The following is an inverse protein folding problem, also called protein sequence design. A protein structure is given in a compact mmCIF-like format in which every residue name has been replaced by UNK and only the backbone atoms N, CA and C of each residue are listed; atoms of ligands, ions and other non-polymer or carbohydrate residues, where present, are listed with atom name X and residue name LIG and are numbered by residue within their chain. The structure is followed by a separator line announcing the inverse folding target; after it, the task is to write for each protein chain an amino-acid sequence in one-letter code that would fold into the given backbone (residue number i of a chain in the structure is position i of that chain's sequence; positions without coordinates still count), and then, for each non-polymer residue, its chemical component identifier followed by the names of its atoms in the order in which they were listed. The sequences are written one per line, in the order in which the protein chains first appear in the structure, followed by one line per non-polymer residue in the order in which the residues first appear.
data_IF_927881291908
#
_entry.id   IF_927881291908
#
_cell.length_a   1.000
_cell.length_b   1.000
_cell.length_c   1.000
_cell.angle_alpha   90.00
_cell.angle_beta   90.00
_cell.angle_gamma   90.00
#
_symmetry.space_group_name_H-M   'P 1'
#
loop_
_entity.id
_entity.type
_entity.pdbx_description
1 polymer ?
#
# COMPACT_ATOMS: atom_id res chain seq x y z
N UNK A 1 17.01 45.55 19.76
CA UNK A 1 16.49 44.93 18.77
C UNK A 1 15.91 43.68 19.65
N UNK A 2 15.07 43.00 19.45
CA UNK A 2 14.26 41.98 20.09
C UNK A 2 14.41 40.85 18.91
N UNK A 3 14.88 39.79 19.21
CA UNK A 3 15.34 38.87 18.07
C UNK A 3 14.32 38.14 18.53
N UNK A 4 14.00 37.35 16.96
CA UNK A 4 12.81 36.90 16.75
C UNK A 4 13.04 35.15 17.41
N UNK A 5 11.55 35.02 18.34
CA UNK A 5 11.43 33.37 19.16
C UNK A 5 11.19 32.62 17.99
N UNK A 6 12.84 31.99 17.31
CA UNK A 6 13.08 31.06 16.46
C UNK A 6 13.09 29.05 16.65
N UNK A 7 12.71 29.29 18.41
CA UNK A 7 12.81 28.25 18.57
C UNK A 7 11.76 27.72 19.56
N UNK A 8 10.30 27.62 19.28
CA UNK A 8 9.26 27.39 20.15
C UNK A 8 9.30 26.05 19.66
N UNK A 9 9.63 24.78 21.09
CA UNK A 9 9.65 23.55 20.59
C UNK A 9 8.11 22.73 20.11
N UNK A 10 8.08 22.84 18.92
CA UNK A 10 6.73 21.93 18.35
C UNK A 10 6.63 20.90 19.20
N UNK A 11 5.70 20.80 20.28
CA UNK A 11 5.37 19.93 21.32
C UNK A 11 4.32 19.11 20.65
N UNK A 12 4.49 17.51 20.09
CA UNK A 12 3.27 17.14 20.08
C UNK A 12 2.31 16.73 20.84
N UNK A 13 1.88 16.98 20.62
CA UNK A 13 0.42 17.17 21.42
C UNK A 13 -0.45 15.69 21.34
N UNK A 14 -0.17 14.54 22.47
CA UNK A 14 -0.18 13.12 23.10
C UNK A 14 -1.92 13.44 23.43
N UNK A 15 -3.06 13.68 22.49
CA UNK A 15 -4.55 13.86 22.93
C UNK A 15 -5.26 12.84 22.75
N UNK A 16 -4.94 11.88 22.64
CA UNK A 16 -5.21 10.35 22.59
C UNK A 16 -6.02 10.28 21.21
N UNK A 17 -6.36 11.26 20.24
CA UNK A 17 -6.68 11.49 18.83
C UNK A 17 -5.70 10.96 17.60
N UNK A 18 -5.59 10.01 17.52
CA UNK A 18 -4.61 9.28 16.82
C UNK A 18 -5.14 8.59 15.34
N UNK A 19 -5.35 9.59 14.57
CA UNK A 19 -6.57 9.11 13.09
C UNK A 19 -5.23 8.33 12.75
N UNK A 20 -4.19 8.10 12.31
CA UNK A 20 -3.54 7.25 11.78
C UNK A 20 -2.86 6.47 12.49
N UNK A 21 -2.98 5.79 13.99
CA UNK A 21 -2.88 4.95 14.33
C UNK A 21 -3.12 3.69 13.80
N UNK A 22 -4.04 3.39 13.84
CA UNK A 22 -4.85 2.63 13.36
C UNK A 22 -3.93 1.79 12.32
N UNK A 23 -4.04 3.02 11.35
CA UNK A 23 -3.88 2.59 9.62
C UNK A 23 -2.39 2.14 9.74
N UNK A 24 -1.37 2.58 10.63
CA UNK A 24 -0.07 2.39 10.81
C UNK A 24 0.49 1.14 11.40
N UNK A 25 -0.35 0.86 12.49
CA UNK A 25 -0.11 -0.35 13.58
C UNK A 25 -0.28 -1.60 12.07
N UNK A 26 -1.30 -1.38 11.45
CA UNK A 26 -1.89 -2.51 10.53
C UNK A 26 -0.80 -2.45 9.41
N UNK A 27 0.04 -1.51 9.04
CA UNK A 27 1.16 -1.86 7.93
C UNK A 27 2.32 -2.31 8.93
N UNK A 28 2.53 -1.72 9.85
CA UNK A 28 3.80 -2.30 10.33
C UNK A 28 3.58 -4.04 11.21
N UNK A 29 2.01 -4.38 11.65
CA UNK A 29 1.84 -6.14 11.50
C UNK A 29 2.31 -6.86 10.68
N UNK A 30 1.51 -6.10 9.04
CA UNK A 30 2.03 -6.48 7.61
C UNK A 30 3.42 -7.08 7.35
N UNK A 31 4.09 -5.85 7.36
CA UNK A 31 6.00 -5.81 7.33
C UNK A 31 6.18 -6.58 8.59
N UNK A 32 6.06 -7.05 9.75
CA UNK A 32 6.62 -7.86 10.32
C UNK A 32 6.51 -9.10 10.31
N UNK A 33 5.47 -9.44 9.74
CA UNK A 33 4.66 -10.87 9.60
C UNK A 33 4.62 -11.55 8.74
N UNK A 34 5.11 -10.23 7.16
CA UNK A 34 5.51 -10.87 5.95
C UNK A 34 6.43 -10.99 5.59
N UNK A 35 6.92 -12.02 4.68
CA UNK A 35 8.80 -11.98 4.33
C UNK A 35 8.74 -11.17 3.47
N UNK A 36 7.99 -11.17 2.28
CA UNK A 36 7.82 -10.68 1.14
C UNK A 36 8.22 -8.82 1.66
N UNK A 37 7.81 -8.37 2.70
CA UNK A 37 8.52 -6.83 2.80
C UNK A 37 9.45 -6.95 3.75
N UNK A 38 10.11 -7.69 4.24
CA UNK A 38 11.58 -7.42 4.79
C UNK A 38 12.62 -6.78 3.64
N UNK A 39 12.89 -5.41 4.29
CA UNK A 39 13.83 -4.87 3.71
C UNK A 39 15.03 -4.90 3.61
N UNK A 40 15.91 -5.32 2.38
CA UNK A 40 17.34 -5.69 2.59
C UNK A 40 17.72 -7.13 2.14
N UNK A 41 16.56 -7.94 1.94
CA UNK A 41 16.55 -9.61 2.06
C UNK A 41 16.97 -9.83 0.84
N UNK A 42 17.27 -10.34 0.11
CA UNK A 42 18.44 -10.74 -1.21
C UNK A 42 17.34 -11.52 -1.61
N UNK A 43 16.19 -12.23 -0.98
CA UNK A 43 15.32 -13.32 -1.68
C UNK A 43 13.88 -12.52 -1.77
N UNK A 44 14.40 -11.26 -1.19
CA UNK A 44 12.48 -10.27 -1.87
C UNK A 44 12.96 -9.58 -2.76
N UNK A 45 11.62 -9.55 -3.76
CA UNK A 45 12.07 -9.31 -5.07
C UNK A 45 10.55 -7.54 -5.19
N UNK A 46 10.47 -7.01 -5.88
CA UNK A 46 9.57 -6.01 -5.94
C UNK A 46 9.96 -6.15 -7.50
N UNK A 47 8.06 -5.87 -8.36
CA UNK A 47 7.87 -6.21 -9.25
C UNK A 47 6.82 -4.98 -9.75
N UNK A 48 7.06 -3.84 -10.52
CA UNK A 48 6.24 -3.30 -11.14
C UNK A 48 4.89 -3.57 -11.78
N UNK A 49 3.73 -3.91 -11.79
CA UNK A 49 2.67 -4.68 -12.63
C UNK A 49 2.24 -2.80 -13.44
N UNK A 50 2.02 -3.98 -14.64
CA UNK A 50 1.43 -2.77 -15.97
C UNK A 50 -0.10 -2.93 -15.25
N UNK A 51 -0.68 -1.67 -16.07
CA UNK A 51 -2.07 -1.48 -16.08
C UNK A 51 -2.79 -0.77 -16.95
N UNK A 52 -3.84 -0.77 -16.93
CA UNK A 52 -5.11 0.07 -17.97
C UNK A 52 -4.71 2.13 -17.59
N UNK A 53 -3.87 2.00 -16.65
CA UNK A 53 -3.98 3.47 -16.29
C UNK A 53 -2.52 3.72 -15.70
N UNK A 54 -1.48 3.43 -16.05
CA UNK A 54 -0.32 3.45 -15.71
C UNK A 54 0.64 5.02 -15.32
N UNK A 55 -0.70 5.96 -16.29
CA UNK A 55 -0.07 7.35 -15.78
C UNK A 55 -1.10 7.91 -14.75
N UNK A 56 -1.48 7.30 -13.61
CA UNK A 56 -2.58 6.89 -12.59
C UNK A 56 -2.31 6.56 -11.38
N UNK A 57 -2.02 5.15 -11.74
CA UNK A 57 -1.59 4.24 -10.51
C UNK A 57 -0.45 3.35 -10.92
N UNK A 58 0.01 3.59 -9.87
CA UNK A 58 1.09 2.20 -9.23
C UNK A 58 0.87 1.42 -8.82
N UNK A 59 1.16 0.27 -9.69
CA UNK A 59 0.82 -0.97 -8.74
C UNK A 59 1.83 -1.76 -9.00
N UNK A 60 2.41 -2.34 -7.80
CA UNK A 60 3.31 -3.57 -7.84
C UNK A 60 3.17 -4.45 -6.72
N UNK A 61 4.14 -5.59 -6.89
CA UNK A 61 4.17 -7.24 -6.14
C UNK A 61 5.53 -7.02 -5.66
N UNK A 62 5.16 -6.81 -4.68
CA UNK A 62 6.46 -7.40 -3.63
C UNK A 62 6.22 -9.17 -3.50
N UNK A 63 7.37 -10.11 -3.42
CA UNK A 63 7.63 -11.35 -3.34
C UNK A 63 8.63 -12.07 -2.48
N UNK A 64 8.76 -12.98 -1.84
CA UNK A 64 9.54 -13.91 -0.76
C UNK A 64 8.99 -15.32 -0.77
N UNK A 65 9.71 -16.54 -1.58
CA UNK A 65 8.99 -17.54 -2.01
C UNK A 65 7.53 -17.47 -2.17
N UNK A 66 7.19 -17.71 -1.05
CA UNK A 66 5.01 -18.00 -1.43
C UNK A 66 4.77 -16.77 -0.76
N UNK A 67 4.93 -16.19 -0.53
CA UNK A 67 4.62 -14.61 0.02
C UNK A 67 4.30 -14.16 -1.04
N UNK A 68 3.35 -13.43 -0.79
CA UNK A 68 3.69 -11.84 -2.00
C UNK A 68 2.21 -11.02 -1.42
N UNK A 69 3.00 -9.68 -1.62
CA UNK A 69 2.12 -7.98 -1.14
C UNK A 69 2.20 -7.62 -2.19
N UNK A 70 0.68 -7.50 -2.60
CA UNK A 70 0.34 -6.68 -3.62
C UNK A 70 0.01 -5.15 -3.61
N UNK A 71 0.23 -3.94 -3.58
CA UNK A 71 0.39 -2.82 -3.34
C UNK A 71 -0.44 -1.74 -4.44
N UNK A 72 -1.44 -1.19 -4.30
CA UNK A 72 -1.93 -0.04 -5.79
C UNK A 72 -2.23 0.87 -4.81
N UNK A 73 -2.15 1.85 -5.22
CA UNK A 73 -1.97 3.17 -4.95
C UNK A 73 -2.49 4.08 -6.55
N UNK A 74 -3.62 5.17 -6.30
CA UNK A 74 -3.98 6.22 -6.65
C UNK A 74 -3.42 7.43 -6.70
N UNK A 75 -2.39 7.69 -7.41
CA UNK A 75 -1.53 8.82 -7.23
C UNK A 75 -2.48 10.20 -8.00
N UNK A 76 -3.17 10.02 -8.59
CA UNK A 76 -3.96 11.23 -9.45
C UNK A 76 -5.07 11.76 -8.81
N UNK A 77 -5.73 12.93 -9.14
CA UNK A 77 -6.78 13.82 -8.50
C UNK A 77 -7.60 13.25 -8.95
N UNK A 78 -8.20 12.50 -9.36
CA UNK A 78 -9.31 11.34 -10.13
C UNK A 78 -10.06 10.52 -9.72
N UNK A 79 -10.70 10.13 -9.19
CA UNK A 79 -10.93 8.60 -9.05
C UNK A 79 -11.05 7.80 -10.60
N UNK A 80 -10.27 6.25 -10.42
CA UNK A 80 -9.92 5.84 -11.83
C UNK A 80 -10.40 4.30 -11.74
N UNK A 81 -11.07 3.53 -12.16
CA UNK A 81 -11.60 2.28 -12.47
C UNK A 81 -10.58 2.13 -13.73
N UNK A 82 -9.82 1.03 -13.35
CA UNK A 82 -8.59 0.05 -14.43
C UNK A 82 -8.60 -1.02 -13.98
N UNK A 83 -7.90 -1.95 -14.77
CA UNK A 83 -7.47 -3.50 -14.79
C UNK A 83 -6.15 -3.50 -14.28
N UNK A 84 -5.41 -4.48 -13.83
CA UNK A 84 -4.01 -4.79 -13.98
C UNK A 84 -4.04 -6.05 -15.01
N UNK A 85 -3.17 -5.24 -15.94
CA UNK A 85 -2.96 -6.10 -16.96
C UNK A 85 -1.91 -6.67 -17.35
N UNK A 86 -1.49 -7.84 -16.13
CA UNK A 86 -0.05 -8.27 -15.99
C UNK A 86 0.10 -9.63 -15.46
N UNK A 87 0.74 -10.71 -16.07
CA UNK A 87 0.73 -12.20 -15.89
C UNK A 87 1.10 -12.48 -14.18
N UNK A 88 2.31 -11.33 -13.70
CA UNK A 88 2.77 -11.82 -12.28
C UNK A 88 2.27 -11.46 -10.96
N UNK A 89 0.50 -11.22 -11.56
CA UNK A 89 -0.05 -11.20 -10.25
C UNK A 89 -1.49 -12.17 -10.69
N UNK A 90 -1.40 -13.33 -9.69
CA UNK A 90 -2.72 -14.09 -9.65
C UNK A 90 -3.24 -15.03 -8.84
N UNK A 91 -4.30 -15.59 -8.65
CA UNK A 91 -4.73 -16.32 -7.30
C UNK A 91 -5.76 -15.03 -6.83
N UNK A 92 -5.66 -15.78 -5.10
CA UNK A 92 -6.22 -15.46 -3.52
C UNK A 92 -5.62 -14.73 -2.94
N UNK A 93 -5.87 -12.69 -2.94
CA UNK A 93 -4.90 -12.47 -2.22
C UNK A 93 -6.58 -11.81 -0.89
N UNK A 94 -6.06 -11.46 0.13
CA UNK A 94 -6.56 -11.29 1.20
C UNK A 94 -6.11 -9.58 1.46
N UNK A 95 -7.55 -8.50 1.69
CA UNK A 95 -6.97 -6.83 1.68
C UNK A 95 -6.82 -6.77 2.90
N UNK A 96 -5.98 -6.22 3.36
CA UNK A 96 -4.88 -5.59 4.89
C UNK A 96 -6.07 -5.28 5.89
N UNK A 97 -6.44 -4.09 4.99
CA UNK A 97 -7.44 -3.47 5.98
C UNK A 97 -8.69 -3.49 6.21
N UNK A 98 -9.60 -4.53 4.72
CA UNK A 98 -11.15 -4.63 5.17
C UNK A 98 -11.15 -5.85 5.71
N UNK A 99 -10.29 -6.97 5.17
CA UNK A 99 -10.25 -8.40 4.90
C UNK A 99 -10.93 -8.94 4.33
N UNK A 100 -11.91 -8.77 3.14
CA UNK A 100 -12.53 -9.08 1.65
C UNK A 100 -11.27 -10.29 1.28
N UNK A 101 -11.41 -11.15 0.49
CA UNK A 101 -11.04 -11.69 -0.55
C UNK A 101 -10.97 -11.38 -1.81
N UNK A 102 -10.26 -11.47 -2.85
CA UNK A 102 -9.95 -11.36 -4.00
C UNK A 102 -9.29 -12.34 -4.90
N UNK A 103 -10.05 -12.80 -5.81
CA UNK A 103 -9.21 -13.64 -6.81
C UNK A 103 -8.61 -12.99 -8.16
N UNK A 104 -7.40 -12.74 -8.43
CA UNK A 104 -6.77 -12.17 -9.24
C UNK A 104 -6.47 -12.86 -10.91
N UNK A 105 -7.16 -14.83 -10.23
CA UNK A 105 -7.42 -15.39 -11.65
C UNK A 105 -8.65 -14.97 -12.13
N UNK A 106 -9.84 -14.61 -11.83
CA UNK A 106 -10.33 -14.12 -12.46
C UNK A 106 -11.14 -12.66 -12.66
N UNK A 107 -10.82 -12.07 -11.73
CA UNK A 107 -10.74 -10.38 -11.63
C UNK A 107 -9.75 -9.49 -11.30
N UNK A 108 -9.38 -8.79 -12.62
CA UNK A 108 -7.94 -7.55 -12.20
C UNK A 108 -8.72 -6.60 -12.01
N UNK A 109 -9.99 -6.20 -12.19
CA UNK A 109 -10.59 -4.66 -12.03
C UNK A 109 -10.39 -3.96 -10.53
N UNK A 110 -10.54 -3.08 -10.66
CA UNK A 110 -10.20 -1.99 -9.50
C UNK A 110 -11.09 -0.70 -9.79
N UNK A 111 -11.23 -0.23 -8.77
CA UNK A 111 -12.16 0.98 -8.53
C UNK A 111 -11.19 2.28 -7.30
N UNK A 112 -10.15 2.98 -7.63
CA UNK A 112 -10.08 3.46 -6.42
C UNK A 112 -10.38 5.43 -6.43
N UNK A 113 -10.82 5.70 -4.89
CA UNK A 113 -11.59 6.98 -5.35
C UNK A 113 -10.02 7.63 -5.17
N UNK A 114 -9.94 9.22 -5.21
CA UNK A 114 -8.82 10.32 -5.47
C UNK A 114 -7.50 9.79 -3.57
N UNK A 115 -6.36 9.55 -3.56
CA UNK A 115 -5.70 9.12 -3.33
C UNK A 115 -5.78 7.65 -2.71
N UNK A 116 -7.06 7.17 -3.03
CA UNK A 116 -6.84 5.77 -2.58
C UNK A 116 -6.21 4.17 -3.11
N UNK A 117 -6.25 3.89 -2.32
CA UNK A 117 -5.37 2.67 -2.12
C UNK A 117 -5.53 1.56 -1.92
N UNK A 118 -5.17 0.25 -2.55
CA UNK A 118 -5.43 -1.27 -1.75
C UNK A 118 -3.66 -2.01 -1.46
N UNK A 119 -3.72 -2.53 -0.01
CA UNK A 119 -2.55 -3.74 0.27
C UNK A 119 -3.28 -4.61 0.22
N UNK A 120 -2.75 -5.73 -0.42
CA UNK A 120 -3.70 -7.33 -0.43
C UNK A 120 -2.04 -8.43 -0.22
N UNK A 121 -2.52 -9.25 0.66
CA UNK A 121 -1.18 -10.25 1.18
C UNK A 121 -1.93 -11.92 0.77
N UNK A 122 -1.06 -12.81 0.37
CA UNK A 122 -1.37 -13.95 0.16
C UNK A 122 -0.35 -15.14 0.69
#
# INVERSE_FOLDING_TARGET
MKRLEFFEKDVIAWNENYEMADFYKTLFNLKSNNPALRGGDPAASTQLLKTSADDKVLAYVRKNGKDEVLTVLNFSKEAVSFTIDDENISGIFKNVFSGPVKDFAQDKSFYLPVGGYAVMER
#
